data_IF_080981774406
#
_entry.id   IF_080981774406
#
_cell.length_a   1.000
_cell.length_b   1.000
_cell.length_c   1.000
_cell.angle_alpha   90.00
_cell.angle_beta   90.00
_cell.angle_gamma   90.00
#
_symmetry.space_group_name_H-M   'P 1'
#
loop_
_entity.id
_entity.type
_entity.pdbx_description
1 polymer ?
#
# COMPACT_ATOMS: atom_id res chain seq x y z
N UNK A 1 25.49 43.13 -10.66
CA UNK A 1 24.26 42.76 -11.16
C UNK A 1 23.74 41.49 -10.74
N UNK A 2 22.88 41.09 -10.16
CA UNK A 2 22.39 39.69 -9.33
C UNK A 2 21.07 39.81 -9.55
N UNK A 3 20.48 39.08 -10.64
CA UNK A 3 19.41 38.78 -10.91
C UNK A 3 18.45 37.57 -9.81
N UNK A 4 18.00 38.40 -9.27
CA UNK A 4 16.85 37.42 -8.69
C UNK A 4 15.27 37.36 -8.49
N UNK A 5 15.27 35.73 -9.15
CA UNK A 5 14.13 35.42 -9.71
C UNK A 5 13.69 34.91 -8.41
N UNK A 6 12.25 36.16 -8.41
CA UNK A 6 11.21 36.20 -7.59
C UNK A 6 10.49 34.49 -8.18
N UNK A 7 10.11 34.01 -7.44
CA UNK A 7 9.02 32.74 -7.74
C UNK A 7 8.07 33.18 -7.16
N UNK A 8 6.93 33.30 -7.84
CA UNK A 8 5.61 33.53 -7.48
C UNK A 8 4.65 32.35 -6.40
N UNK A 9 4.10 33.40 -5.47
CA UNK A 9 3.03 32.57 -4.25
C UNK A 9 2.15 32.26 -4.85
N UNK A 10 1.48 31.48 -6.61
CA UNK A 10 0.56 31.30 -6.70
C UNK A 10 0.58 29.39 -7.14
N UNK A 11 1.18 28.76 -6.25
CA UNK A 11 0.92 27.18 -6.82
C UNK A 11 1.05 26.13 -5.39
N UNK A 12 0.39 26.61 -4.23
CA UNK A 12 0.45 25.61 -2.95
C UNK A 12 -0.64 25.46 -2.83
N UNK A 13 -2.13 25.97 -3.54
CA UNK A 13 -3.48 25.57 -3.26
C UNK A 13 -3.50 23.94 -3.97
N UNK A 14 -3.72 22.64 -3.16
CA UNK A 14 -3.83 21.82 -3.95
C UNK A 14 -3.21 20.15 -3.54
N UNK A 15 -2.34 20.73 -2.34
CA UNK A 15 -1.66 19.37 -1.90
C UNK A 15 -2.56 18.76 -0.20
N UNK A 16 -3.41 18.14 -0.49
CA UNK A 16 -3.90 17.43 1.06
C UNK A 16 -3.70 17.70 2.15
N UNK A 17 -4.34 17.52 2.60
CA UNK A 17 -4.03 17.76 4.39
C UNK A 17 -3.27 16.58 5.15
N UNK A 18 -3.08 15.56 4.12
CA UNK A 18 -2.57 14.04 5.24
C UNK A 18 -1.16 13.47 5.08
N UNK A 19 -0.11 14.81 4.14
CA UNK A 19 1.05 14.08 4.47
C UNK A 19 1.56 15.20 4.27
N UNK A 20 2.28 15.80 5.86
CA UNK A 20 3.01 16.86 6.36
C UNK A 20 4.53 16.01 6.31
N UNK A 21 5.09 16.21 4.84
CA UNK A 21 6.33 16.01 4.74
C UNK A 21 7.03 16.20 5.97
N UNK A 22 8.49 15.37 6.23
CA UNK A 22 8.95 15.71 7.57
C UNK A 22 10.04 17.08 7.24
N UNK A 23 10.01 17.40 6.27
CA UNK A 23 10.86 18.78 5.49
C UNK A 23 9.77 20.15 6.15
N UNK A 24 8.31 19.63 5.58
CA UNK A 24 7.24 21.12 6.33
C UNK A 24 7.13 21.28 7.71
N UNK A 25 7.30 20.02 8.08
CA UNK A 25 7.53 19.93 9.89
C UNK A 25 8.29 20.76 10.28
N UNK A 26 9.78 20.33 9.92
CA UNK A 26 11.24 20.85 10.42
C UNK A 26 11.30 22.26 9.75
N UNK A 27 10.36 22.36 9.01
CA UNK A 27 10.30 24.35 8.73
C UNK A 27 9.33 25.34 9.49
N UNK A 28 8.58 24.42 10.01
CA UNK A 28 7.31 24.93 10.70
C UNK A 28 7.68 25.25 12.08
N UNK A 29 8.91 24.00 12.40
CA UNK A 29 9.10 24.12 13.91
C UNK A 29 10.84 24.79 14.29
N UNK A 30 11.48 24.52 13.75
CA UNK A 30 12.64 25.46 13.37
C UNK A 30 13.77 24.04 13.71
N UNK A 31 12.79 23.08 13.70
CA UNK A 31 13.96 21.93 13.93
C UNK A 31 14.36 20.77 13.06
N UNK A 32 15.87 20.64 12.35
CA UNK A 32 16.56 20.00 11.68
C UNK A 32 15.88 18.94 11.27
N UNK A 33 15.29 18.46 9.89
CA UNK A 33 15.10 17.17 9.49
C UNK A 33 15.99 15.68 10.15
N UNK A 34 16.73 16.35 10.13
CA UNK A 34 17.89 15.00 10.98
C UNK A 34 17.05 14.52 11.98
N UNK A 35 17.34 15.63 12.94
CA UNK A 35 17.31 15.83 14.54
C UNK A 35 15.70 15.11 14.69
N UNK A 36 14.44 15.39 13.71
CA UNK A 36 13.40 14.49 13.55
C UNK A 36 13.37 12.89 13.12
N UNK A 37 14.35 12.89 11.99
CA UNK A 37 14.96 11.23 12.00
C UNK A 37 15.56 10.44 13.03
N UNK A 38 16.23 11.25 13.88
CA UNK A 38 17.19 10.54 14.88
C UNK A 38 15.69 10.41 15.90
N UNK A 39 15.29 11.28 16.56
CA UNK A 39 13.90 11.06 17.35
C UNK A 39 12.79 9.76 16.71
N UNK A 40 12.42 9.69 15.23
CA UNK A 40 11.55 8.78 14.95
C UNK A 40 12.61 7.34 14.89
N UNK A 41 13.49 7.32 14.85
CA UNK A 41 14.33 5.65 15.09
C UNK A 41 14.42 5.84 16.06
N UNK A 42 14.72 6.91 17.60
CA UNK A 42 14.67 6.59 19.28
C UNK A 42 13.02 5.54 19.33
N UNK A 43 12.04 6.50 19.21
CA UNK A 43 10.73 5.72 19.22
C UNK A 43 9.93 4.70 18.43
N UNK A 44 10.74 4.09 17.40
CA UNK A 44 11.05 2.71 17.13
C UNK A 44 11.70 2.25 17.76
N UNK A 45 12.41 1.82 17.67
CA UNK A 45 14.29 1.01 18.17
C UNK A 45 14.26 0.71 19.79
N UNK A 46 13.94 2.21 20.41
CA UNK A 46 14.26 2.41 22.30
C UNK A 46 13.17 2.92 22.73
N UNK A 47 11.71 2.94 22.36
CA UNK A 47 10.97 3.38 23.33
C UNK A 47 10.99 3.65 24.50
N UNK A 48 11.67 2.50 25.47
CA UNK A 48 12.11 2.94 26.66
C UNK A 48 13.21 4.01 26.69
N UNK A 49 13.63 4.48 26.11
CA UNK A 49 14.82 5.63 26.25
C UNK A 49 14.02 7.10 25.96
N UNK A 50 12.23 7.62 25.90
CA UNK A 50 12.06 7.97 25.14
C UNK A 50 11.91 9.22 26.10
N UNK A 51 11.50 8.76 27.28
CA UNK A 51 11.32 9.33 28.69
C UNK A 51 11.75 10.19 29.24
N UNK A 52 13.59 9.28 29.13
CA UNK A 52 14.52 9.98 29.89
C UNK A 52 15.36 10.60 28.36
N UNK A 53 14.93 11.04 27.52
CA UNK A 53 14.91 11.71 26.45
C UNK A 53 14.54 13.34 26.46
N UNK A 54 13.06 13.07 26.81
CA UNK A 54 12.30 14.10 26.66
C UNK A 54 12.29 15.08 28.22
N UNK A 55 12.75 14.28 29.18
CA UNK A 55 13.27 14.57 31.00
C UNK A 55 14.75 15.14 30.81
N UNK A 56 15.46 15.65 29.57
CA UNK A 56 16.90 16.28 29.88
C UNK A 56 17.93 14.98 30.23
N UNK A 57 17.30 13.76 30.92
CA UNK A 57 18.25 12.68 31.50
C UNK A 57 19.31 12.13 30.73
N UNK A 58 19.02 12.25 29.00
CA UNK A 58 19.80 11.57 28.48
C UNK A 58 19.62 12.54 26.74
N UNK A 59 20.87 12.36 26.22
CA UNK A 59 21.24 13.19 25.19
C UNK A 59 20.45 12.58 24.04
N UNK A 60 19.46 13.39 22.92
CA UNK A 60 19.15 12.66 22.21
C UNK A 60 19.70 11.65 20.81
N UNK A 61 20.84 12.02 20.85
CA UNK A 61 22.40 11.31 20.24
C UNK A 61 22.52 9.99 21.01
N UNK A 62 22.66 9.81 22.06
CA UNK A 62 23.01 8.36 22.98
C UNK A 62 21.85 7.83 22.82
N UNK A 63 20.84 7.86 22.57
CA UNK A 63 19.41 7.59 22.68
C UNK A 63 19.31 6.73 21.46
N UNK A 64 19.48 7.74 20.28
CA UNK A 64 19.33 7.78 19.24
C UNK A 64 21.03 6.05 18.75
N UNK A 65 22.04 6.59 19.51
CA UNK A 65 22.55 5.69 18.85
C UNK A 65 22.77 4.10 19.44
N UNK A 66 22.12 3.80 21.01
CA UNK A 66 21.17 2.90 21.55
C UNK A 66 20.29 2.48 20.53
N UNK A 67 19.43 3.25 19.90
CA UNK A 67 18.41 2.61 19.06
C UNK A 67 18.56 1.70 17.60
N UNK A 68 19.96 2.55 17.38
CA UNK A 68 20.47 1.85 16.12
C UNK A 68 21.02 0.82 15.91
N UNK A 69 21.47 0.46 17.36
CA UNK A 69 22.04 -0.90 17.52
C UNK A 69 20.93 -2.28 17.91
N UNK A 70 20.10 -1.56 18.63
CA UNK A 70 18.96 -2.39 18.74
C UNK A 70 18.08 -2.29 17.07
N UNK A 71 18.28 -1.51 16.62
CA UNK A 71 17.46 -1.32 14.93
C UNK A 71 18.26 -2.64 14.03
N UNK A 72 20.03 -2.28 14.55
CA UNK A 72 20.94 -3.12 13.87
C UNK A 72 20.64 -4.95 14.46
N UNK A 73 20.53 -5.08 15.64
CA UNK A 73 19.70 -6.34 16.14
C UNK A 73 18.86 -6.60 15.68
N UNK A 74 17.02 -5.92 15.55
CA UNK A 74 16.24 -6.35 15.03
C UNK A 74 16.65 -6.99 13.33
N UNK A 75 17.39 -6.13 13.00
CA UNK A 75 17.77 -6.13 11.34
C UNK A 75 18.83 -7.43 10.94
N UNK A 76 19.13 -8.40 12.35
CA UNK A 76 19.86 -8.85 11.89
C UNK A 76 19.96 -10.31 11.16
N UNK A 77 20.48 -10.97 10.27
CA UNK A 77 19.87 -12.16 9.09
C UNK A 77 19.76 -13.15 9.65
N UNK A 78 19.87 -13.82 10.94
CA UNK A 78 19.20 -14.23 11.55
C UNK A 78 17.69 -14.34 12.22
N UNK A 79 17.27 -12.93 12.82
CA UNK A 79 16.20 -12.63 12.92
C UNK A 79 15.50 -12.16 11.78
N UNK A 80 15.93 -11.77 10.29
CA UNK A 80 15.07 -11.82 9.33
C UNK A 80 15.18 -13.44 8.57
N UNK A 81 16.34 -13.85 8.76
CA UNK A 81 15.47 -15.45 8.63
C UNK A 81 14.68 -15.95 9.00
N UNK A 82 14.57 -15.94 10.00
CA UNK A 82 13.97 -16.65 11.33
C UNK A 82 12.14 -16.22 11.27
N UNK A 83 12.24 -14.52 10.50
CA UNK A 83 10.64 -14.14 10.17
C UNK A 83 10.47 -14.52 9.20
N UNK A 84 11.40 -15.09 8.07
CA UNK A 84 11.41 -15.96 6.96
C UNK A 84 11.35 -17.09 7.00
N UNK A 85 10.90 -17.46 7.36
CA UNK A 85 10.79 -19.22 7.74
C UNK A 85 9.02 -19.27 8.84
N UNK A 86 8.34 -18.10 9.13
CA UNK A 86 7.61 -17.87 9.56
C UNK A 86 6.40 -17.40 8.37
N UNK A 87 7.12 -16.68 8.22
CA UNK A 87 5.73 -15.72 6.50
C UNK A 87 5.90 -16.97 5.16
N UNK A 88 7.08 -17.55 4.71
CA UNK A 88 6.81 -18.22 3.81
C UNK A 88 8.45 -18.83 3.66
N UNK A 89 8.41 -20.41 4.40
CA UNK A 89 9.01 -21.62 4.59
C UNK A 89 10.16 -21.68 3.42
N UNK A 90 9.24 -21.42 2.29
CA UNK A 90 10.05 -22.43 1.17
C UNK A 90 11.16 -21.13 0.55
N UNK A 91 10.64 -20.09 0.59
CA UNK A 91 11.64 -18.81 0.30
C UNK A 91 12.86 -19.24 1.75
N UNK A 92 12.49 -19.23 2.73
CA UNK A 92 13.49 -19.56 3.86
C UNK A 92 14.23 -20.81 3.80
N UNK A 93 14.09 -21.88 2.66
CA UNK A 93 14.92 -22.64 2.59
C UNK A 93 15.54 -22.90 1.39
N UNK A 94 15.25 -21.58 0.75
CA UNK A 94 15.99 -21.64 -0.56
C UNK A 94 17.39 -20.19 -0.18
N UNK A 95 17.13 -19.70 0.57
CA UNK A 95 18.15 -18.41 1.66
C UNK A 95 18.98 -19.78 2.02
N UNK A 96 18.82 -20.72 2.89
CA UNK A 96 19.36 -21.68 3.82
C UNK A 96 20.49 -22.64 2.62
N UNK A 97 19.82 -23.05 2.14
CA UNK A 97 20.04 -23.62 0.03
C UNK A 97 21.36 -22.76 -0.55
N UNK A 98 21.83 -21.30 -0.16
CA UNK A 98 22.26 -20.50 -0.87
C UNK A 98 21.69 -20.15 -2.31
N UNK A 99 20.92 -21.13 -2.70
CA UNK A 99 20.00 -20.52 -4.03
C UNK A 99 19.63 -18.71 -3.97
N UNK A 100 18.88 -17.92 -3.13
CA UNK A 100 18.55 -17.15 -3.07
C UNK A 100 19.44 -15.83 -1.69
N UNK A 101 19.57 -15.02 -1.83
CA UNK A 101 20.25 -13.93 -0.61
C UNK A 101 18.38 -14.04 0.22
N UNK A 102 19.09 -13.25 1.08
CA UNK A 102 17.82 -12.94 2.07
C UNK A 102 17.16 -11.56 1.60
N UNK A 103 17.80 -10.87 1.25
CA UNK A 103 17.25 -9.15 0.44
C UNK A 103 16.65 -10.20 -1.29
N UNK A 104 17.07 -10.73 -1.88
CA UNK A 104 16.40 -11.47 -2.45
C UNK A 104 14.77 -12.46 -2.21
N UNK A 105 14.78 -13.21 -1.29
CA UNK A 105 13.63 -13.78 -0.88
C UNK A 105 12.74 -12.40 -0.11
N UNK A 106 13.22 -11.64 0.84
CA UNK A 106 12.18 -10.62 1.07
C UNK A 106 11.61 -9.44 -0.57
N UNK A 107 12.31 -9.23 -1.19
CA UNK A 107 12.14 -9.13 -2.85
C UNK A 107 11.27 -9.44 -3.60
N UNK A 108 11.50 -11.20 -3.75
CA UNK A 108 10.15 -11.72 -4.09
C UNK A 108 8.93 -12.00 -3.48
N UNK A 109 9.08 -12.05 -2.12
CA UNK A 109 7.91 -11.92 -1.35
C UNK A 109 7.17 -10.78 -1.61
N UNK A 110 7.76 -9.59 -1.59
CA UNK A 110 7.42 -8.35 -1.69
C UNK A 110 6.76 -8.19 -2.62
N UNK A 111 7.20 -8.54 -4.03
CA UNK A 111 6.40 -8.69 -5.06
C UNK A 111 5.43 -9.31 -5.48
N UNK A 112 5.07 -10.45 -4.97
CA UNK A 112 4.02 -11.39 -4.51
C UNK A 112 3.03 -10.83 -4.03
N UNK A 113 3.30 -10.13 -2.58
CA UNK A 113 2.39 -9.13 -2.28
C UNK A 113 1.90 -8.58 -3.22
N UNK A 114 2.81 -7.28 -3.58
CA UNK A 114 2.15 -6.44 -4.48
C UNK A 114 1.43 -6.87 -5.66
N UNK A 115 2.15 -7.84 -6.28
CA UNK A 115 0.97 -8.03 -7.43
C UNK A 115 -0.60 -8.72 -6.97
N UNK A 116 -0.54 -9.41 -5.58
CA UNK A 116 -1.88 -10.14 -5.32
C UNK A 116 -2.79 -8.62 -5.17
N UNK A 117 -2.27 -7.39 -4.05
CA UNK A 117 -2.85 -6.16 -4.41
C UNK A 117 -3.22 -5.38 -5.48
N UNK A 118 -2.44 -5.93 -6.19
CA UNK A 118 -2.62 -5.13 -7.73
C UNK A 118 -3.85 -5.54 -8.09
N UNK A 119 -3.51 -7.07 -7.99
CA UNK A 119 -4.98 -7.89 -9.12
C UNK A 119 -6.04 -7.59 -8.40
N UNK A 120 -5.86 -7.55 -6.49
CA UNK A 120 -7.14 -6.59 -5.70
C UNK A 120 -7.73 -5.59 -6.66
N UNK A 121 -7.03 -4.93 -6.65
CA UNK A 121 -7.91 -3.56 -7.39
C UNK A 121 -7.75 -3.48 -8.47
N UNK A 122 -7.90 -4.17 -9.68
CA UNK A 122 -8.25 -4.27 -10.89
C UNK A 122 -9.41 -5.47 -10.83
N UNK A 123 -9.40 -6.28 -9.59
CA UNK A 123 -10.60 -6.84 -9.92
C UNK A 123 -12.11 -6.25 -9.17
N UNK A 124 -11.50 -5.46 -7.91
CA UNK A 124 -12.43 -4.42 -7.20
C UNK A 124 -12.87 -3.19 -8.31
N UNK A 125 -11.84 -2.75 -9.27
CA UNK A 125 -12.28 -1.78 -10.00
C UNK A 125 -13.08 -2.60 -11.25
N UNK A 126 -12.84 -3.40 -11.67
CA UNK A 126 -14.21 -4.27 -12.55
C UNK A 126 -15.27 -4.15 -12.35
N UNK A 127 -15.42 -4.06 -10.98
CA UNK A 127 -16.90 -5.20 -10.20
C UNK A 127 -17.28 -3.70 -10.00
N UNK A 128 -16.45 -2.39 -9.76
CA UNK A 128 -17.18 -1.09 -9.15
C UNK A 128 -17.85 -0.45 -10.82
N UNK A 129 -17.17 -0.73 -12.14
CA UNK A 129 -17.29 -0.46 -13.36
C UNK A 129 -18.12 -1.18 -13.85
N UNK A 130 -18.81 -2.43 -13.50
CA UNK A 130 -19.73 -3.04 -13.98
C UNK A 130 -21.07 -3.26 -13.68
N UNK A 131 -21.25 -3.59 -12.25
CA UNK A 131 -22.12 -4.15 -11.11
C UNK A 131 -23.38 -3.02 -11.33
N UNK A 132 -23.01 -1.93 -10.74
CA UNK A 132 -24.30 -0.81 -9.90
C UNK A 132 -24.78 -0.18 -11.54
N UNK A 133 -24.37 -0.13 -13.12
CA UNK A 133 -24.82 -0.23 -14.00
C UNK A 133 -25.92 -1.35 -14.49
N UNK A 134 -25.62 -2.36 -14.05
CA UNK A 134 -26.05 -3.38 -14.47
C UNK A 134 -27.57 -3.46 -13.61
N UNK A 135 -27.14 -3.29 -12.35
CA UNK A 135 -28.26 -2.93 -11.20
C UNK A 135 -29.40 -1.62 -11.80
N UNK A 136 -28.53 -0.69 -12.18
CA UNK A 136 -29.77 0.23 -12.98
C UNK A 136 -30.08 0.21 -13.79
N UNK A 137 -30.11 -0.82 -14.72
CA UNK A 137 -31.04 -1.26 -16.23
C UNK A 137 -32.10 -2.13 -15.81
N UNK A 138 -32.01 -2.41 -14.20
CA UNK A 138 -33.46 -2.91 -14.28
C UNK A 138 -34.61 -2.75 -14.38
N UNK A 139 -35.66 -3.08 -14.68
CA UNK A 139 -36.55 -2.20 -15.40
C UNK A 139 -36.79 -1.11 -16.35
N UNK A 140 -35.74 -0.68 -16.79
CA UNK A 140 -35.33 0.15 -17.57
C UNK A 140 -36.16 -0.24 -19.51
N UNK A 141 -35.97 0.02 -20.17
CA UNK A 141 -36.11 -0.04 -21.57
C UNK A 141 -35.16 -0.56 -22.41
N UNK A 142 -33.94 -0.24 -21.92
CA UNK A 142 -32.86 -1.03 -22.45
C UNK A 142 -32.81 -1.75 -23.31
N UNK A 143 -32.75 -3.16 -22.52
CA UNK A 143 -33.21 -3.99 -22.99
C UNK A 143 -34.10 -4.42 -24.10
N UNK A 144 -35.22 -4.05 -24.23
CA UNK A 144 -35.94 -3.81 -25.01
C UNK A 144 -36.17 -3.24 -26.41
N UNK A 145 -34.84 -1.80 -26.12
CA UNK A 145 -33.79 -0.96 -26.91
C UNK A 145 -32.83 -1.49 -28.21
N UNK A 146 -32.48 -2.24 -27.42
CA UNK A 146 -31.06 -3.23 -28.34
C UNK A 146 -31.43 -3.94 -29.36
N UNK A 147 -30.32 -2.70 -30.41
CA UNK A 147 -30.51 -3.37 -31.35
C UNK A 147 -28.72 -3.79 -32.04
N UNK A 148 -28.66 -5.25 -32.37
CA UNK A 148 -27.22 -5.81 -33.22
C UNK A 148 -26.77 -4.42 -33.91
N UNK A 149 -27.49 -4.15 -34.54
CA UNK A 149 -27.27 -2.88 -36.09
C UNK A 149 -25.96 -1.67 -35.23
N UNK A 150 -26.67 -1.38 -33.88
CA UNK A 150 -25.82 -0.27 -33.16
C UNK A 150 -24.38 -0.46 -32.42
N UNK A 151 -24.65 -2.37 -32.55
CA UNK A 151 -23.25 -2.82 -31.91
C UNK A 151 -21.68 -2.35 -32.39
N UNK A 152 -21.16 -1.76 -31.67
CA UNK A 152 -19.88 -1.37 -31.64
C UNK A 152 -18.43 -2.77 -31.94
N UNK A 153 -19.00 -4.09 -31.22
CA UNK A 153 -18.44 -5.19 -31.61
C UNK A 153 -18.98 -6.46 -31.15
N UNK A 154 -18.91 -7.78 -30.89
CA UNK A 154 -19.52 -9.14 -31.11
C UNK A 154 -21.48 -8.58 -30.34
N UNK A 155 -22.02 -8.36 -31.29
CA UNK A 155 -23.61 -8.64 -30.06
C UNK A 155 -23.62 -9.58 -29.06
N UNK A 156 -24.47 -9.07 -28.41
CA UNK A 156 -24.94 -9.97 -27.66
C UNK A 156 -25.75 -10.93 -28.37
N UNK A 157 -25.61 -12.30 -27.12
CA UNK A 157 -26.14 -13.15 -27.82
C UNK A 157 -26.91 -13.77 -26.15
N UNK A 158 -27.64 -14.98 -26.67
CA UNK A 158 -28.42 -15.62 -25.35
C UNK A 158 -27.59 -16.14 -24.48
N UNK A 159 -26.44 -17.21 -25.18
CA UNK A 159 -25.30 -17.40 -24.48
C UNK A 159 -24.85 -16.43 -23.47
N UNK A 160 -23.91 -15.36 -24.04
CA UNK A 160 -23.60 -14.06 -23.40
C UNK A 160 -24.52 -13.65 -22.19
N UNK A 161 -25.84 -13.53 -22.55
CA UNK A 161 -26.60 -13.38 -21.26
C UNK A 161 -26.78 -14.48 -20.06
N UNK A 162 -26.48 -15.56 -20.83
CA UNK A 162 -26.24 -16.87 -19.50
C UNK A 162 -24.99 -16.98 -18.78
N UNK A 163 -23.96 -17.21 -19.78
CA UNK A 163 -23.09 -16.69 -18.78
C UNK A 163 -22.47 -15.46 -17.94
N UNK A 164 -23.19 -14.25 -18.26
CA UNK A 164 -23.44 -13.02 -17.11
C UNK A 164 -24.26 -13.72 -16.25
N UNK A 165 -25.56 -14.21 -16.20
CA UNK A 165 -26.70 -14.39 -14.84
C UNK A 165 -25.55 -15.80 -14.31
N UNK A 166 -24.97 -16.77 -14.58
CA UNK A 166 -24.22 -17.67 -13.61
C UNK A 166 -23.01 -16.54 -13.49
N UNK A 167 -22.71 -15.96 -13.81
CA UNK A 167 -21.28 -15.18 -13.37
C UNK A 167 -21.83 -14.28 -11.89
N UNK A 168 -23.12 -13.24 -11.85
CA UNK A 168 -23.60 -13.00 -11.10
C UNK A 168 -23.90 -14.04 -9.91
N UNK A 169 -24.26 -15.23 -10.40
CA UNK A 169 -24.86 -16.15 -9.20
C UNK A 169 -23.81 -16.55 -8.26
N UNK A 170 -22.53 -16.69 -9.21
CA UNK A 170 -21.39 -17.19 -8.84
C UNK A 170 -20.68 -15.58 -7.59
N UNK A 171 -20.91 -14.22 -8.12
CA UNK A 171 -20.92 -13.53 -7.65
C UNK A 171 -21.37 -12.90 -6.38
N UNK A 172 -22.95 -13.37 -5.91
CA UNK A 172 -23.90 -13.47 -4.96
C UNK A 172 -22.92 -14.66 -4.28
N UNK A 173 -22.75 -15.88 -4.30
CA UNK A 173 -22.33 -16.80 -3.09
C UNK A 173 -21.26 -16.11 -3.12
N UNK A 174 -20.01 -15.63 -3.53
CA UNK A 174 -18.67 -15.68 -2.90
C UNK A 174 -19.20 -14.06 -2.10
N UNK A 175 -20.22 -13.63 -2.49
CA UNK A 175 -20.68 -12.05 -0.69
C UNK A 175 -21.28 -12.86 -0.02
N UNK A 176 -22.57 -14.26 -0.55
CA UNK A 176 -22.10 -14.58 1.13
C UNK A 176 -21.04 -15.35 1.98
N UNK A 177 -20.40 -16.15 1.28
CA UNK A 177 -19.61 -17.08 1.99
C UNK A 177 -18.33 -16.19 2.26
N UNK A 178 -18.52 -14.39 2.35
CA UNK A 178 -17.75 -13.57 2.90
C UNK A 178 -17.85 -12.80 3.61
N UNK A 179 -19.46 -12.68 3.52
CA UNK A 179 -20.33 -11.80 4.66
C UNK A 179 -19.87 -10.17 4.27
N UNK A 180 -19.99 -10.26 2.78
CA UNK A 180 -19.86 -8.84 2.34
C UNK A 180 -21.35 -7.75 2.31
N UNK A 181 -21.70 -6.80 2.51
CA UNK A 181 -22.60 -5.94 2.64
C UNK A 181 -23.09 -5.92 1.26
#
# INVERSE_FOLDING_TARGET
MITVKARSLKEQEGRSSKEQTARSLGEQLGVAVAVMGRASTVLQHAPDLVDPVISGAMGLNEAYAVAQENKAKANSAEVQLARLREEDPALAERVVEGDLTLAGAWAERTERVEEDKRQRRVATRLLDELVPPLAQARGTRTFSRYDPAYASGTPITRETIGHAMTALSEMDRVWQERDLP
#
